data_IF_934921498159
#
_entry.id   IF_934921498159
#
_cell.length_a   1.000
_cell.length_b   1.000
_cell.length_c   1.000
_cell.angle_alpha   90.00
_cell.angle_beta   90.00
_cell.angle_gamma   90.00
#
_symmetry.space_group_name_H-M   'P 1'
#
loop_
_entity.id
_entity.type
_entity.pdbx_description
1 polymer ?
#
# COMPACT_ATOMS: atom_id res chain seq x y z
N UNK A 1 31.67 -46.86 18.08
CA UNK A 1 31.44 -46.30 16.63
C UNK A 1 30.43 -46.05 15.52
N UNK A 2 29.85 -47.74 15.03
CA UNK A 2 29.33 -47.63 14.93
C UNK A 2 27.52 -47.27 14.65
N UNK A 3 27.67 -46.86 15.92
CA UNK A 3 26.25 -46.94 16.69
C UNK A 3 25.82 -45.04 16.48
N UNK A 4 27.06 -44.40 16.94
CA UNK A 4 27.34 -42.89 16.61
C UNK A 4 27.47 -42.32 15.61
N UNK A 5 27.93 -43.08 14.31
CA UNK A 5 27.67 -42.83 12.74
C UNK A 5 26.64 -42.98 12.49
N UNK A 6 25.55 -44.07 13.26
CA UNK A 6 24.22 -44.23 12.54
C UNK A 6 23.40 -42.96 13.03
N UNK A 7 23.62 -42.21 14.46
CA UNK A 7 23.25 -41.41 14.96
C UNK A 7 22.94 -40.08 14.28
N UNK A 8 24.79 -39.92 14.16
CA UNK A 8 24.99 -38.69 13.54
C UNK A 8 25.01 -38.48 12.00
N UNK A 9 24.17 -39.66 11.07
CA UNK A 9 23.82 -39.93 10.03
C UNK A 9 21.91 -39.41 9.74
N UNK A 10 21.05 -39.58 10.86
CA UNK A 10 20.13 -39.24 11.07
C UNK A 10 20.13 -37.80 11.71
N UNK A 11 20.86 -37.83 12.27
CA UNK A 11 20.93 -36.11 12.66
C UNK A 11 21.03 -35.29 11.28
N UNK A 12 21.94 -35.67 10.29
CA UNK A 12 22.76 -35.22 9.27
C UNK A 12 21.07 -34.88 7.63
N UNK A 13 20.39 -36.12 8.18
CA UNK A 13 18.92 -36.35 7.45
C UNK A 13 17.61 -35.26 7.87
N UNK A 14 17.94 -34.86 8.86
CA UNK A 14 17.07 -34.10 10.10
C UNK A 14 17.21 -32.54 9.65
N UNK A 15 18.07 -32.72 9.59
CA UNK A 15 18.88 -31.19 9.21
C UNK A 15 18.48 -31.02 8.20
N UNK A 16 18.14 -31.92 6.77
CA UNK A 16 17.18 -31.22 5.48
C UNK A 16 16.44 -30.41 5.83
N UNK A 17 16.91 -29.10 6.19
CA UNK A 17 15.69 -28.00 6.55
C UNK A 17 15.42 -27.32 5.29
N UNK A 18 13.92 -27.89 5.16
CA UNK A 18 13.51 -27.50 4.09
C UNK A 18 14.07 -25.70 3.93
N UNK A 19 14.96 -25.11 3.33
CA UNK A 19 14.94 -24.11 2.70
C UNK A 19 14.04 -23.47 2.51
N UNK A 20 12.90 -22.64 3.02
CA UNK A 20 11.93 -22.32 2.37
C UNK A 20 12.51 -21.04 1.46
N UNK A 21 11.99 -21.42 0.09
CA UNK A 21 12.11 -20.30 -0.68
C UNK A 21 11.76 -19.08 -0.56
N UNK A 22 12.34 -17.94 -0.12
CA UNK A 22 12.41 -16.89 0.22
C UNK A 22 11.23 -15.99 -1.58
N UNK A 23 10.23 -15.71 -1.00
CA UNK A 23 9.38 -15.14 -2.15
C UNK A 23 10.59 -14.20 -3.04
N UNK A 24 10.21 -14.05 -4.17
CA UNK A 24 10.72 -12.99 -5.43
C UNK A 24 10.15 -12.20 -5.43
N UNK A 25 8.99 -12.17 -5.10
CA UNK A 25 8.07 -10.84 -4.92
C UNK A 25 7.21 -11.19 -3.97
N UNK A 26 7.15 -9.66 -3.57
CA UNK A 26 6.10 -9.69 -2.10
C UNK A 26 4.94 -8.32 -3.02
N UNK A 27 3.86 -8.93 -3.31
CA UNK A 27 2.66 -7.68 -3.93
C UNK A 27 1.61 -7.58 -2.81
N UNK A 28 1.55 -6.17 -1.84
CA UNK A 28 0.65 -6.12 -0.84
C UNK A 28 -0.46 -5.05 -2.00
N UNK A 29 -1.72 -5.60 -1.92
CA UNK A 29 -2.93 -4.74 -2.21
C UNK A 29 -4.20 -4.64 -0.84
N UNK A 30 -3.98 -2.71 -0.93
CA UNK A 30 -4.59 -2.56 0.38
C UNK A 30 -6.38 -1.98 -0.22
N UNK A 31 -7.41 -2.17 0.03
CA UNK A 31 -8.70 -2.09 -0.70
C UNK A 31 -9.18 -1.26 0.29
N UNK A 32 -9.33 -0.07 0.33
CA UNK A 32 -10.33 0.72 1.40
C UNK A 32 -11.79 0.43 0.87
N UNK A 33 -12.61 0.45 2.15
CA UNK A 33 -13.86 0.24 2.18
C UNK A 33 -14.21 -0.94 1.99
N UNK A 34 -13.56 -2.19 1.61
CA UNK A 34 -13.85 -3.44 0.81
C UNK A 34 -14.26 -4.30 2.26
N UNK A 35 -15.78 -4.90 1.98
CA UNK A 35 -16.46 -5.64 3.11
C UNK A 35 -16.06 -7.14 2.77
N UNK A 36 -15.32 -7.57 3.78
CA UNK A 36 -14.81 -9.23 3.49
C UNK A 36 -16.14 -10.07 3.40
N UNK A 37 -17.13 -10.07 3.43
CA UNK A 37 -18.19 -10.56 3.26
C UNK A 37 -18.91 -10.27 1.73
N UNK A 38 -18.87 -9.78 0.88
CA UNK A 38 -18.81 -9.27 -0.15
C UNK A 38 -18.16 -10.58 -1.18
N UNK A 39 -16.91 -10.97 -0.71
CA UNK A 39 -15.84 -12.44 -1.35
C UNK A 39 -17.23 -13.31 -1.50
N UNK A 40 -17.50 -13.49 -0.36
CA UNK A 40 -18.76 -14.43 -0.16
C UNK A 40 -19.88 -14.44 -1.46
N UNK A 41 -20.53 -13.11 -0.92
CA UNK A 41 -21.63 -12.93 -1.99
C UNK A 41 -21.43 -12.87 -3.09
N UNK A 42 -19.98 -12.31 -4.00
CA UNK A 42 -20.19 -12.36 -5.23
C UNK A 42 -19.35 -13.71 -5.73
N UNK A 43 -19.06 -14.50 -4.92
CA UNK A 43 -18.08 -15.57 -4.98
C UNK A 43 -17.96 -16.75 -6.61
N UNK A 44 -19.35 -15.98 -7.36
CA UNK A 44 -19.92 -16.74 -8.34
C UNK A 44 -19.98 -16.20 -9.50
N UNK A 45 -19.68 -14.65 -9.78
CA UNK A 45 -19.23 -13.30 -10.24
C UNK A 45 -17.67 -13.24 -10.35
N UNK A 46 -16.90 -13.81 -9.51
CA UNK A 46 -15.74 -13.14 -9.68
C UNK A 46 -14.82 -14.20 -10.29
N UNK A 47 -13.68 -13.54 -11.15
CA UNK A 47 -13.04 -14.53 -12.14
C UNK A 47 -12.10 -15.63 -11.08
N UNK A 48 -11.80 -16.41 -11.77
CA UNK A 48 -11.06 -17.95 -11.45
C UNK A 48 -9.78 -17.08 -11.15
N UNK A 49 -9.07 -16.30 -11.48
CA UNK A 49 -7.49 -16.07 -11.68
C UNK A 49 -7.71 -14.72 -10.83
N UNK A 50 -8.77 -14.30 -10.15
CA UNK A 50 -8.17 -12.95 -9.41
C UNK A 50 -8.18 -13.51 -7.58
N UNK A 51 -9.06 -12.37 -7.19
CA UNK A 51 -9.41 -12.72 -6.02
C UNK A 51 -10.21 -14.35 -5.15
N UNK A 52 -11.14 -14.73 -6.42
CA UNK A 52 -11.48 -16.15 -6.05
C UNK A 52 -10.02 -17.53 -5.94
N UNK A 53 -9.06 -17.19 -6.89
CA UNK A 53 -7.87 -17.76 -6.84
C UNK A 53 -7.28 -17.43 -5.50
N UNK A 54 -7.01 -16.24 -5.00
CA UNK A 54 -6.70 -16.21 -3.69
C UNK A 54 -7.22 -17.31 -2.33
N UNK A 55 -8.72 -16.74 -2.75
CA UNK A 55 -9.66 -17.55 -1.51
C UNK A 55 -9.50 -18.79 -1.81
N UNK A 56 -9.34 -19.71 -3.12
CA UNK A 56 -8.98 -20.89 -3.02
C UNK A 56 -7.77 -21.47 -2.62
N UNK A 57 -6.74 -20.63 -2.99
CA UNK A 57 -5.14 -21.23 -2.35
C UNK A 57 -4.19 -20.25 -1.78
N UNK A 58 -4.87 -19.39 -1.04
CA UNK A 58 -4.22 -18.73 0.38
C UNK A 58 -4.39 -18.42 2.16
N UNK A 59 -4.36 -18.39 2.55
CA UNK A 59 -5.45 -17.99 3.73
C UNK A 59 -6.18 -16.73 4.22
N UNK A 60 -7.50 -16.93 4.74
CA UNK A 60 -8.18 -15.57 5.32
C UNK A 60 -7.98 -15.94 6.81
N UNK A 61 -7.12 -14.49 6.71
CA UNK A 61 -6.89 -14.07 8.57
C UNK A 61 -7.73 -12.60 9.11
N UNK A 62 -8.42 -13.11 10.03
CA UNK A 62 -9.17 -11.69 10.56
C UNK A 62 -7.86 -11.12 11.48
N UNK A 63 -8.21 -9.70 11.08
CA UNK A 63 -7.02 -8.93 11.86
C UNK A 63 -7.87 -7.64 12.83
N UNK A 64 -7.32 -7.56 14.38
CA UNK A 64 -8.00 -7.03 15.07
C UNK A 64 -6.81 -5.78 14.92
N UNK A 65 -7.42 -4.69 15.20
CA UNK A 65 -6.98 -2.90 15.73
C UNK A 65 -6.75 -2.46 16.88
N UNK A 66 -5.89 -2.66 17.63
CA UNK A 66 -5.97 -2.18 19.19
C UNK A 66 -5.70 -0.49 19.40
N UNK A 67 -6.31 -0.28 18.48
CA UNK A 67 -6.36 1.25 18.36
C UNK A 67 -7.84 1.90 17.95
N UNK A 68 -8.54 2.59 19.05
CA UNK A 68 -9.99 3.02 18.30
C UNK A 68 -9.86 3.80 16.92
N UNK A 69 -9.52 4.89 17.02
CA UNK A 69 -9.23 6.18 15.77
C UNK A 69 -8.47 5.49 14.84
N UNK A 70 -9.02 5.00 13.39
CA UNK A 70 -8.82 4.45 12.19
C UNK A 70 -9.38 5.70 10.93
N UNK A 71 -8.05 5.98 10.48
CA UNK A 71 -7.59 7.03 9.28
C UNK A 71 -6.79 6.35 8.07
N UNK A 72 -7.34 6.69 6.91
CA UNK A 72 -6.48 6.21 5.59
C UNK A 72 -4.52 5.95 5.99
N UNK A 73 -4.08 7.08 6.26
CA UNK A 73 -2.49 6.87 6.62
C UNK A 73 -2.03 6.67 8.16
N UNK A 74 -3.34 6.70 8.56
CA UNK A 74 -2.64 5.81 9.82
C UNK A 74 -2.70 3.78 9.78
N UNK A 75 -3.65 3.99 9.18
CA UNK A 75 -3.95 2.38 9.32
C UNK A 75 -2.75 1.95 8.11
N UNK A 76 -2.36 2.52 7.23
CA UNK A 76 -1.27 2.42 6.01
C UNK A 76 -0.01 2.15 6.79
N UNK A 77 0.30 3.35 7.88
CA UNK A 77 1.36 2.71 8.49
C UNK A 77 1.31 1.86 9.49
N UNK A 78 0.19 1.35 10.02
CA UNK A 78 -0.18 0.14 11.29
C UNK A 78 -0.05 -0.83 10.48
N UNK A 79 -0.54 -1.00 9.37
CA UNK A 79 -0.26 -2.42 8.34
C UNK A 79 1.33 -2.72 7.92
N UNK A 80 1.49 -1.53 7.42
CA UNK A 80 3.15 -1.82 6.95
C UNK A 80 4.09 -1.55 8.07
N UNK A 81 4.32 -1.57 9.12
CA UNK A 81 5.12 -1.35 9.80
C UNK A 81 4.67 -2.50 11.14
N UNK A 82 3.94 -3.12 11.36
CA UNK A 82 3.06 -3.95 12.28
C UNK A 82 3.02 -3.60 13.60
N UNK A 83 2.95 -2.21 13.66
CA UNK A 83 3.53 -1.53 15.01
C UNK A 83 2.07 -0.41 15.45
N UNK A 84 1.79 -0.18 16.56
CA UNK A 84 0.68 1.25 16.64
C UNK A 84 0.99 2.07 16.98
N UNK A 85 -0.31 3.12 16.77
CA UNK A 85 0.35 4.16 16.22
C UNK A 85 1.17 5.00 17.43
N UNK A 86 1.11 5.18 18.50
CA UNK A 86 2.29 5.39 19.36
C UNK A 86 3.28 5.18 19.23
N UNK A 87 3.52 4.34 18.55
CA UNK A 87 4.82 3.26 18.01
C UNK A 87 5.34 4.02 16.96
N UNK A 88 4.74 3.66 16.05
CA UNK A 88 5.07 4.29 14.50
C UNK A 88 5.10 6.01 14.31
N UNK A 89 4.27 6.65 15.15
CA UNK A 89 4.40 8.08 15.53
C UNK A 89 3.46 8.90 14.93
N UNK A 90 2.21 7.88 13.73
CA UNK A 90 1.78 8.27 12.71
C UNK A 90 0.41 8.17 13.63
N UNK A 91 -0.20 9.41 14.60
CA UNK A 91 -1.25 9.09 15.31
C UNK A 91 -2.58 9.71 14.50
N UNK A 92 -2.70 10.50 13.77
CA UNK A 92 -3.67 11.08 12.88
C UNK A 92 -3.06 11.64 11.66
N UNK A 93 -4.11 11.73 10.46
CA UNK A 93 -3.66 12.41 9.49
C UNK A 93 -2.92 13.88 9.35
N UNK A 94 -3.52 14.73 10.67
CA UNK A 94 -2.87 15.62 11.35
C UNK A 94 -2.91 16.36 12.66
N UNK A 95 -2.02 16.93 13.17
CA UNK A 95 -2.61 17.29 14.59
C UNK A 95 -1.70 18.44 14.69
N UNK A 96 -1.92 19.44 15.75
CA UNK A 96 -1.08 20.38 16.56
C UNK A 96 0.61 20.17 17.47
N UNK A 97 1.33 20.88 16.31
CA UNK A 97 2.66 20.96 17.34
C UNK A 97 2.41 21.92 18.04
N UNK A 98 2.58 21.51 19.43
CA UNK A 98 2.60 22.72 20.28
C UNK A 98 3.96 23.38 20.65
N UNK A 99 5.21 22.78 19.72
CA UNK A 99 6.31 23.21 19.78
C UNK A 99 6.94 24.31 18.96
N UNK A 100 6.33 24.26 17.86
CA UNK A 100 5.91 24.86 16.24
C UNK A 100 5.10 25.66 16.43
N UNK A 101 4.08 25.47 17.14
CA UNK A 101 2.66 26.07 17.62
C UNK A 101 1.98 26.24 16.27
N UNK A 102 1.86 25.31 15.24
CA UNK A 102 1.63 25.16 13.79
C UNK A 102 0.72 23.72 13.64
N UNK A 103 0.00 23.65 12.80
CA UNK A 103 -1.04 22.12 12.22
C UNK A 103 0.12 21.28 11.80
N UNK A 104 0.51 20.20 12.11
CA UNK A 104 1.54 19.35 11.15
C UNK A 104 0.50 18.15 10.50
N UNK A 105 0.87 17.85 9.19
CA UNK A 105 0.72 16.91 9.03
C UNK A 105 1.05 15.48 8.87
N UNK A 106 0.56 14.06 9.22
CA UNK A 106 1.71 13.65 8.82
C UNK A 106 2.51 12.77 7.79
N UNK A 107 2.37 13.27 6.79
CA UNK A 107 3.43 13.39 5.53
C UNK A 107 3.85 14.71 5.01
N UNK A 108 2.97 15.49 5.33
CA UNK A 108 3.43 16.65 4.54
C UNK A 108 5.05 17.11 4.88
N UNK A 109 6.17 17.90 4.10
CA UNK A 109 7.30 17.95 4.24
C UNK A 109 7.77 19.63 3.91
N UNK A 110 8.59 20.31 4.54
CA UNK A 110 9.05 21.80 4.06
C UNK A 110 10.31 21.64 3.20
N UNK A 111 10.54 20.21 3.40
CA UNK A 111 12.38 19.98 2.70
C UNK A 111 12.27 19.28 1.19
N UNK A 112 10.76 18.70 0.75
CA UNK A 112 11.60 18.24 -0.72
C UNK A 112 10.14 19.05 -0.94
N UNK A 113 10.29 18.66 -2.64
CA UNK A 113 9.45 19.15 -3.79
C UNK A 113 8.57 18.01 -4.28
N UNK A 114 7.56 18.22 -4.94
CA UNK A 114 6.86 17.00 -5.58
C UNK A 114 7.40 17.31 -6.83
N UNK A 115 7.97 15.81 -7.35
CA UNK A 115 8.53 15.76 -8.67
C UNK A 115 7.96 15.15 -9.93
N UNK A 116 7.67 15.06 -11.40
CA UNK A 116 6.56 14.54 -12.17
C UNK A 116 5.75 15.83 -12.63
N UNK A 117 5.79 17.07 -12.16
CA UNK A 117 4.89 18.33 -12.96
C UNK A 117 5.79 19.40 -12.63
N UNK A 118 5.82 20.03 -13.81
CA UNK A 118 7.07 21.29 -14.36
C UNK A 118 6.14 22.23 -13.56
N UNK A 119 4.52 22.38 -13.01
CA UNK A 119 3.81 23.30 -12.59
C UNK A 119 4.44 23.20 -10.96
N UNK A 120 4.97 22.01 -10.34
CA UNK A 120 4.85 21.43 -9.10
C UNK A 120 6.19 22.70 -8.37
N UNK A 121 7.29 23.27 -8.78
CA UNK A 121 8.11 24.08 -7.89
C UNK A 121 7.69 24.33 -6.99
N UNK A 122 6.37 24.97 -6.78
CA UNK A 122 6.17 25.49 -5.03
C UNK A 122 5.28 24.67 -4.58
N UNK A 123 4.85 23.29 -4.82
CA UNK A 123 3.99 22.29 -4.04
C UNK A 123 5.29 21.86 -3.04
N UNK A 124 4.86 21.72 -1.72
CA UNK A 124 5.13 21.06 -0.58
C UNK A 124 5.08 19.57 -0.90
N UNK A 125 6.03 18.93 -0.81
CA UNK A 125 6.18 16.96 -0.92
C UNK A 125 5.29 16.36 0.53
N UNK A 126 5.08 15.42 -0.09
CA UNK A 126 5.21 14.30 0.99
C UNK A 126 6.37 13.75 1.08
N UNK A 127 6.74 13.13 2.48
CA UNK A 127 7.24 12.38 3.11
C UNK A 127 7.69 11.34 4.28
N UNK A 128 8.04 10.48 4.70
CA UNK A 128 7.80 9.47 5.63
C UNK A 128 8.75 10.32 6.69
N UNK A 129 8.67 11.62 7.06
CA UNK A 129 9.60 12.00 8.29
C UNK A 129 8.94 11.70 9.73
N UNK A 130 7.84 11.65 9.46
CA UNK A 130 7.71 11.18 10.95
C UNK A 130 7.09 9.68 11.39
N UNK A 131 7.35 8.96 10.30
CA UNK A 131 7.23 7.56 10.50
C UNK A 131 8.65 7.11 11.33
N UNK A 132 8.56 6.92 12.31
CA UNK A 132 9.29 6.48 13.76
C UNK A 132 9.88 5.05 13.81
N UNK A 133 9.49 4.23 12.84
CA UNK A 133 9.66 2.94 12.79
C UNK A 133 9.72 2.32 11.18
N UNK A 134 10.41 0.70 11.24
CA UNK A 134 10.94 0.61 10.04
C UNK A 134 9.28 0.29 9.61
N UNK A 135 9.31 0.45 8.19
CA UNK A 135 8.34 -0.37 7.30
C UNK A 135 8.54 -2.07 6.88
N UNK A 136 7.92 -2.58 6.65
CA UNK A 136 7.88 -4.17 5.97
C UNK A 136 8.99 -3.60 4.89
N UNK A 137 8.64 -2.85 4.04
CA UNK A 137 9.96 -2.58 2.93
C UNK A 137 11.06 -2.44 3.40
N UNK A 138 11.09 -1.55 4.35
CA UNK A 138 12.20 -0.98 4.97
C UNK A 138 13.49 -1.81 5.65
N UNK A 139 12.81 -3.41 6.28
CA UNK A 139 12.98 -4.12 6.70
C UNK A 139 13.47 -5.29 5.88
N UNK A 140 12.57 -5.77 4.80
CA UNK A 140 13.03 -6.10 3.37
C UNK A 140 14.73 -5.96 3.24
N UNK A 141 14.90 -4.24 2.43
CA UNK A 141 16.06 -4.09 2.70
C UNK A 141 17.19 -3.86 3.48
N UNK A 142 16.95 -3.82 4.78
CA UNK A 142 18.04 -4.15 5.82
C UNK A 142 18.27 -5.30 5.74
N UNK A 143 17.13 -6.97 5.50
CA UNK A 143 17.91 -7.97 5.38
C UNK A 143 18.42 -8.36 3.78
N UNK A 144 18.05 -7.78 2.89
CA UNK A 144 18.82 -7.51 1.57
C UNK A 144 18.84 -6.64 1.00
N UNK A 145 20.07 -5.67 0.76
CA UNK A 145 19.91 -4.29 -0.15
C UNK A 145 19.77 -3.79 -1.61
N UNK A 146 19.68 -5.46 -1.91
CA UNK A 146 19.17 -5.56 -3.28
C UNK A 146 18.04 -5.56 -3.73
N UNK A 147 17.14 -5.72 -2.66
CA UNK A 147 15.51 -5.41 -2.55
C UNK A 147 15.33 -4.06 -2.87
N UNK A 148 14.41 -4.22 -4.05
CA UNK A 148 12.95 -2.67 -4.28
C UNK A 148 12.01 -2.66 -3.83
N UNK A 149 12.05 -1.95 -3.14
CA UNK A 149 10.77 -1.37 -2.73
C UNK A 149 9.76 -0.08 -3.30
N UNK A 150 8.46 -0.36 -4.00
CA UNK A 150 7.67 0.52 -4.70
C UNK A 150 6.32 0.26 -3.93
N UNK A 151 5.51 2.08 -4.09
CA UNK A 151 4.16 1.86 -3.31
C UNK A 151 3.42 2.66 -4.33
N UNK A 152 2.22 2.38 -4.97
CA UNK A 152 1.69 3.00 -5.86
C UNK A 152 0.29 3.57 -5.09
N UNK A 153 -0.67 4.43 -4.68
CA UNK A 153 -1.86 4.89 -4.41
C UNK A 153 -1.94 5.72 -4.98
N UNK A 154 -3.98 6.26 -4.95
CA UNK A 154 -4.39 7.43 -5.10
C UNK A 154 -4.34 8.39 -4.68
N UNK A 155 -3.98 7.76 -3.34
CA UNK A 155 -3.46 9.39 -1.96
C UNK A 155 -2.17 9.64 -1.62
N UNK A 156 -1.55 10.15 -1.83
CA UNK A 156 0.07 10.58 -1.41
C UNK A 156 0.10 9.57 -0.23
N UNK A 157 -0.72 10.66 0.91
CA UNK A 157 -0.56 9.29 2.59
C UNK A 157 -0.05 8.20 2.31
N UNK A 158 -1.08 7.41 1.48
CA UNK A 158 -1.01 6.30 1.64
C UNK A 158 -0.14 5.74 1.23
N UNK A 159 0.60 5.91 -0.42
CA UNK A 159 1.69 5.73 -1.18
C UNK A 159 2.86 5.55 -0.31
N UNK A 160 3.34 7.23 0.34
CA UNK A 160 4.54 7.11 1.14
C UNK A 160 4.63 6.59 2.73
N UNK A 161 3.13 6.43 3.39
CA UNK A 161 3.23 5.74 4.07
C UNK A 161 3.29 4.13 4.17
N UNK A 162 2.81 3.37 3.48
CA UNK A 162 3.30 1.97 2.66
C UNK A 162 4.12 1.51 2.17
N UNK A 163 4.77 2.57 1.69
CA UNK A 163 6.41 3.22 1.05
C UNK A 163 7.35 2.69 2.57
N UNK A 164 7.46 3.98 2.91
CA UNK A 164 8.10 3.75 4.11
C UNK A 164 9.48 4.78 3.34
N UNK A 165 10.57 4.98 4.48
CA UNK A 165 11.47 5.95 4.52
C UNK A 165 12.63 5.31 3.19
N UNK A 166 12.75 3.88 3.40
CA UNK A 166 13.83 3.13 2.27
C UNK A 166 13.06 2.60 0.97
N UNK A 167 12.07 3.31 0.66
CA UNK A 167 11.17 2.74 -0.45
C UNK A 167 12.08 3.16 -1.48
N UNK A 168 12.34 2.74 -2.83
CA UNK A 168 12.96 2.97 -3.80
C UNK A 168 11.96 4.44 -4.27
N UNK A 169 10.70 4.52 -4.42
CA UNK A 169 9.76 5.32 -5.11
C UNK A 169 8.10 5.22 -4.74
N UNK A 170 7.52 6.16 -4.17
CA UNK A 170 6.19 5.89 -3.88
C UNK A 170 5.49 7.01 -5.08
N UNK A 171 4.53 6.36 -5.25
CA UNK A 171 3.71 7.55 -6.38
C UNK A 171 2.68 7.79 -5.69
N UNK A 172 2.01 8.40 -6.28
CA UNK A 172 0.93 9.06 -5.92
C UNK A 172 0.49 9.43 -7.46
N UNK A 173 -1.54 9.57 -7.16
CA UNK A 173 -2.00 10.62 -8.51
C UNK A 173 -2.28 11.61 -8.01
N UNK A 174 -1.98 13.01 -8.86
CA UNK A 174 -1.98 14.60 -8.47
C UNK A 174 -3.43 14.54 -8.85
N UNK A 175 -4.77 14.95 -8.51
CA UNK A 175 -5.76 15.63 -8.56
C UNK A 175 -5.81 17.24 -9.47
N UNK A 176 -4.77 17.86 -9.10
CA UNK A 176 -4.85 18.83 -9.86
C UNK A 176 -4.02 18.69 -10.94
N UNK A 177 -3.38 18.03 -11.04
CA UNK A 177 -2.77 17.60 -12.82
C UNK A 177 -2.94 16.69 -13.52
N UNK A 178 -3.59 15.70 -13.44
CA UNK A 178 -4.45 14.36 -13.50
C UNK A 178 -3.14 13.49 -13.97
N UNK A 179 -1.77 13.74 -13.49
CA UNK A 179 -0.50 13.25 -13.24
C UNK A 179 -0.16 12.22 -12.55
N UNK A 180 0.81 11.41 -12.13
CA UNK A 180 0.97 10.47 -11.47
C UNK A 180 2.41 11.11 -10.64
N UNK A 181 2.64 11.28 -9.85
CA UNK A 181 3.99 12.18 -9.02
C UNK A 181 4.44 11.51 -7.79
N UNK A 182 5.69 11.91 -7.17
CA UNK A 182 6.27 11.46 -6.47
C UNK A 182 7.10 12.73 -5.80
N UNK A 183 7.83 12.34 -4.72
CA UNK A 183 8.40 13.48 -4.00
C UNK A 183 9.84 13.09 -4.31
N UNK A 184 10.71 14.28 -4.12
CA UNK A 184 12.30 14.75 -4.02
C UNK A 184 12.94 14.24 -2.73
N UNK A 185 12.11 13.21 -2.01
CA UNK A 185 12.48 12.66 -0.95
C UNK A 185 12.87 11.34 -1.59
N UNK A 186 12.80 10.73 -2.41
CA UNK A 186 12.69 9.08 -2.88
C UNK A 186 13.41 9.44 -4.45
N UNK A 187 13.40 10.20 -4.96
CA UNK A 187 14.02 10.76 -6.24
C UNK A 187 14.27 12.08 -6.78
N UNK A 188 15.24 12.45 -7.44
CA UNK A 188 15.38 13.86 -8.09
C UNK A 188 14.25 13.64 -9.27
N UNK A 189 13.97 13.26 -10.14
CA UNK A 189 13.27 12.51 -11.04
C UNK A 189 12.56 11.37 -11.33
N UNK A 190 11.02 11.50 -12.17
CA UNK A 190 10.70 10.39 -11.97
C UNK A 190 11.08 9.48 -13.08
N UNK A 191 10.93 8.05 -13.11
CA UNK A 191 11.19 7.35 -14.26
C UNK A 191 10.97 7.71 -15.83
N UNK A 192 11.57 6.97 -16.46
CA UNK A 192 10.96 7.23 -18.01
C UNK A 192 10.12 6.75 -18.42
N UNK A 193 9.86 5.69 -18.03
CA UNK A 193 8.59 4.66 -18.05
C UNK A 193 7.20 5.43 -17.20
N UNK A 194 7.71 6.23 -16.41
CA UNK A 194 6.55 7.00 -15.70
C UNK A 194 5.97 8.23 -16.37
N UNK A 195 7.13 8.74 -16.63
CA UNK A 195 7.13 10.26 -17.50
C UNK A 195 6.28 9.86 -18.43
N UNK A 196 6.65 8.82 -19.53
CA UNK A 196 6.16 8.36 -20.75
C UNK A 196 4.63 7.81 -20.48
N UNK A 197 4.21 7.23 -19.05
CA UNK A 197 2.11 6.89 -19.09
C UNK A 197 2.34 8.63 -18.79
N UNK A 198 2.88 9.78 -18.55
CA UNK A 198 2.16 10.98 -17.77
C UNK A 198 1.77 11.64 -19.03
N UNK A 199 2.83 11.62 -20.41
CA UNK A 199 2.63 11.52 -21.40
C UNK A 199 1.05 11.35 -22.21
N UNK A 200 0.38 10.39 -21.77
CA UNK A 200 -0.56 9.86 -22.39
C UNK A 200 -1.87 9.98 -22.09
N UNK A 201 -1.76 10.80 -20.90
CA UNK A 201 -2.97 11.86 -20.68
C UNK A 201 -4.36 10.73 -20.12
N UNK A 202 -4.27 9.56 -19.85
CA UNK A 202 -5.43 8.72 -19.80
C UNK A 202 -6.56 9.24 -19.03
N UNK A 203 -6.26 10.16 -17.80
CA UNK A 203 -7.37 10.53 -17.24
C UNK A 203 -8.54 11.72 -17.95
N UNK A 204 -8.06 12.56 -19.11
CA UNK A 204 -8.55 13.08 -20.03
C UNK A 204 -8.95 12.33 -20.98
N UNK A 205 -9.17 11.22 -21.47
CA UNK A 205 -9.90 10.46 -21.69
C UNK A 205 -11.30 9.69 -20.65
N UNK A 206 -11.16 10.05 -19.80
CA UNK A 206 -12.62 9.87 -19.16
C UNK A 206 -12.97 10.78 -18.58
N UNK A 207 -12.88 12.13 -18.61
CA UNK A 207 -13.33 13.50 -18.08
C UNK A 207 -14.93 13.38 -18.47
N UNK A 208 -15.00 12.99 -19.74
CA UNK A 208 -16.33 13.01 -20.73
C UNK A 208 -17.43 11.80 -20.90
N UNK A 209 -16.74 10.91 -20.32
CA UNK A 209 -17.32 9.40 -20.43
C UNK A 209 -18.24 9.20 -19.12
N UNK A 210 -19.24 9.57 -19.39
CA UNK A 210 -20.59 9.02 -17.97
C UNK A 210 -20.29 8.02 -17.40
N UNK A 211 -19.91 7.80 -15.96
CA UNK A 211 -20.01 6.27 -15.87
C UNK A 211 -21.29 5.48 -16.07
N UNK A 212 -21.12 4.23 -16.82
CA UNK A 212 -22.01 3.36 -16.99
C UNK A 212 -22.07 2.25 -16.18
N UNK A 213 -23.05 1.06 -16.04
CA UNK A 213 -22.60 0.14 -15.08
C UNK A 213 -22.52 -1.09 -16.37
N UNK A 214 -21.55 -2.00 -15.70
CA UNK A 214 -21.23 -3.00 -16.88
C UNK A 214 -22.44 -4.04 -17.81
N UNK A 215 -23.46 -4.36 -16.70
CA UNK A 215 -24.96 -4.70 -17.56
C UNK A 215 -25.69 -4.38 -17.23
N UNK A 216 -26.63 -4.91 -17.73
CA UNK A 216 -28.18 -4.54 -17.28
C UNK A 216 -28.35 -5.37 -15.49
N UNK A 217 -28.30 -6.19 -15.56
CA UNK A 217 -28.31 -7.18 -14.77
C UNK A 217 -27.57 -6.57 -13.42
N UNK A 218 -26.75 -5.84 -13.49
CA UNK A 218 -25.90 -4.77 -12.53
C UNK A 218 -27.08 -3.90 -12.01
N UNK A 219 -27.37 -3.10 -12.79
CA UNK A 219 -28.23 -2.08 -12.47
C UNK A 219 -29.60 -2.54 -11.90
N UNK A 220 -30.10 -4.00 -12.09
CA UNK A 220 -30.92 -4.06 -10.78
C UNK A 220 -30.30 -4.87 -9.74
N UNK A 221 -29.72 -5.29 -9.46
CA UNK A 221 -28.89 -5.69 -8.70
C UNK A 221 -28.45 -4.41 -7.51
N UNK A 222 -28.15 -3.55 -8.37
CA UNK A 222 -27.53 -2.15 -7.62
C UNK A 222 -28.83 -1.19 -6.85
N UNK A 223 -30.27 -1.70 -7.68
CA UNK A 223 -30.87 -0.78 -7.59
C UNK A 223 -32.12 -1.76 -5.93
N UNK A 224 -32.06 -3.03 -6.10
CA UNK A 224 -32.05 -3.86 -5.13
C UNK A 224 -31.62 -3.55 -3.50
N UNK A 225 -29.95 -3.40 -3.71
CA UNK A 225 -29.39 -3.18 -2.48
C UNK A 225 -29.54 -1.38 -1.54
N UNK A 226 -29.40 -0.64 -2.86
CA UNK A 226 -29.52 0.77 -2.70
C UNK A 226 -31.09 0.86 -1.76
N UNK A 227 -32.14 0.26 -1.99
CA UNK A 227 -33.34 0.46 -1.20
C UNK A 227 -33.51 -0.38 0.06
N UNK A 228 -32.49 -1.46 0.39
CA UNK A 228 -32.57 -2.51 1.35
C UNK A 228 -31.41 -1.82 2.53
N UNK A 229 -30.60 -0.81 2.48
CA UNK A 229 -30.15 -0.25 3.54
C UNK A 229 -30.38 1.08 3.91
N UNK A 230 -31.17 1.49 3.19
CA UNK A 230 -32.02 3.05 3.76
C UNK A 230 -33.28 2.56 4.90
N UNK A 231 -33.84 1.43 5.40
CA UNK A 231 -34.78 1.74 6.17
C UNK A 231 -33.97 0.76 7.78
#
# INVERSE_FOLDING_TARGET
>A
MKKLLLLASVLAWVSGVFAEEKPKLIVGVVISHFYPEWMDMYANELSDNGLKRIMKQGARVNMNYNYFYTQTGVDHASIYTGMLPTEHGIVSRAWYDRLRRKRQYSTQSDRYTEIGDQQADSIKSLSPDYLQTMSLGSAMKWNNPMSRVFSIAMNGDEAVLSGGSSADMAIWFSEKTGKWVSSSYYRSELPEWLRMYNTWVESDHFVNKGWMMLSDEDKSAARIRLTNHFY
#
